data_IF_025643523950
#
_entry.id   IF_025643523950
#
_cell.length_a   1.000
_cell.length_b   1.000
_cell.length_c   1.000
_cell.angle_alpha   90.00
_cell.angle_beta   90.00
_cell.angle_gamma   90.00
#
_symmetry.space_group_name_H-M   'P 1'
#
loop_
_entity.id
_entity.type
_entity.pdbx_description
1 polymer ?
#
# COMPACT_ATOMS: atom_id res chain seq x y z
N UNK A 1 -26.47 -34.41 -3.00
CA UNK A 1 -26.16 -33.74 -4.16
C UNK A 1 -25.58 -34.58 -5.51
N UNK A 2 -25.56 -34.97 -6.66
CA UNK A 2 -25.38 -35.89 -7.51
C UNK A 2 -24.59 -34.77 -8.16
N UNK A 3 -22.60 -35.61 -8.50
CA UNK A 3 -21.91 -34.38 -9.43
C UNK A 3 -22.96 -33.73 -10.41
N UNK A 4 -23.84 -33.98 -11.35
CA UNK A 4 -24.21 -33.07 -12.59
C UNK A 4 -24.97 -31.94 -11.15
N UNK A 5 -25.87 -32.10 -10.35
CA UNK A 5 -26.22 -31.09 -9.65
C UNK A 5 -25.41 -30.32 -8.65
N UNK A 6 -24.09 -30.33 -8.23
CA UNK A 6 -23.11 -29.74 -7.94
C UNK A 6 -22.48 -29.06 -8.92
N UNK A 7 -22.10 -29.44 -10.18
CA UNK A 7 -21.71 -28.73 -11.23
C UNK A 7 -22.29 -27.53 -11.75
N UNK A 8 -24.18 -27.87 -11.46
CA UNK A 8 -24.65 -26.47 -12.01
C UNK A 8 -25.03 -25.64 -10.83
N UNK A 9 -24.82 -25.65 -9.57
CA UNK A 9 -24.76 -25.01 -8.66
C UNK A 9 -23.27 -24.11 -8.76
N UNK A 10 -22.33 -24.84 -9.35
CA UNK A 10 -20.99 -23.88 -9.81
C UNK A 10 -20.97 -22.78 -10.68
N UNK A 11 -21.68 -23.65 -11.61
CA UNK A 11 -22.38 -22.66 -12.95
C UNK A 11 -22.64 -21.37 -12.46
N UNK A 12 -24.04 -21.64 -11.27
CA UNK A 12 -24.77 -20.50 -11.38
C UNK A 12 -23.98 -19.72 -10.30
N UNK A 13 -23.22 -19.74 -9.68
CA UNK A 13 -22.00 -19.52 -8.71
C UNK A 13 -21.37 -18.27 -10.01
N UNK A 14 -20.48 -18.82 -10.56
CA UNK A 14 -19.49 -18.17 -11.13
C UNK A 14 -20.48 -17.46 -12.16
N UNK A 15 -21.64 -17.71 -13.12
CA UNK A 15 -22.03 -16.98 -13.38
C UNK A 15 -22.76 -15.40 -12.86
N UNK A 16 -23.09 -15.79 -11.25
CA UNK A 16 -23.37 -14.81 -10.52
C UNK A 16 -22.13 -13.34 -10.19
N UNK A 17 -20.62 -14.23 -10.11
CA UNK A 17 -19.38 -13.75 -9.78
C UNK A 17 -19.10 -12.57 -11.64
N UNK A 18 -19.64 -12.99 -12.69
CA UNK A 18 -19.49 -12.49 -13.92
C UNK A 18 -20.06 -11.26 -13.85
N UNK A 19 -21.41 -11.23 -13.65
CA UNK A 19 -22.47 -10.43 -14.13
C UNK A 19 -21.73 -8.97 -12.71
N UNK A 20 -21.76 -9.60 -11.50
CA UNK A 20 -20.89 -8.09 -10.41
C UNK A 20 -19.45 -7.61 -10.83
N UNK A 21 -18.54 -8.45 -11.80
CA UNK A 21 -17.43 -7.99 -12.05
C UNK A 21 -17.76 -6.90 -13.51
N UNK A 22 -18.77 -7.40 -14.47
CA UNK A 22 -19.57 -6.49 -15.03
C UNK A 22 -19.99 -5.50 -15.28
N UNK A 23 -21.01 -5.66 -13.81
CA UNK A 23 -21.56 -4.25 -13.20
C UNK A 23 -20.38 -2.86 -12.77
N UNK A 24 -19.51 -3.63 -11.96
CA UNK A 24 -18.12 -3.01 -11.31
C UNK A 24 -17.38 -2.31 -12.51
N UNK A 25 -17.41 -2.68 -13.71
CA UNK A 25 -15.97 -2.47 -14.84
C UNK A 25 -16.83 -0.84 -15.51
N UNK A 26 -18.45 -0.94 -15.19
CA UNK A 26 -18.98 -0.11 -16.12
C UNK A 26 -19.10 1.26 -14.87
N UNK A 27 -18.89 0.81 -13.80
CA UNK A 27 -18.71 2.27 -12.58
C UNK A 27 -17.44 2.68 -12.77
N UNK A 28 -16.28 1.60 -13.22
CA UNK A 28 -14.74 2.21 -12.92
C UNK A 28 -14.49 2.79 -14.35
N UNK A 29 -15.87 2.48 -15.36
CA UNK A 29 -15.05 3.55 -17.13
C UNK A 29 -15.68 5.08 -16.62
N UNK A 30 -16.89 5.25 -15.13
CA UNK A 30 -17.49 6.39 -15.01
C UNK A 30 -16.74 7.24 -14.41
N UNK A 31 -15.15 6.65 -13.29
CA UNK A 31 -14.57 7.19 -12.58
C UNK A 31 -13.62 7.68 -13.30
N UNK A 32 -13.60 8.44 -13.72
CA UNK A 32 -12.13 9.41 -15.11
C UNK A 32 -11.87 10.33 -13.94
N UNK A 33 -12.47 11.34 -13.09
CA UNK A 33 -12.19 12.19 -12.50
C UNK A 33 -10.87 12.21 -11.60
N UNK A 34 -9.29 12.76 -11.67
CA UNK A 34 -8.22 12.68 -11.22
C UNK A 34 -8.24 14.04 -10.20
N UNK A 35 -8.21 13.82 -8.71
CA UNK A 35 -8.13 15.09 -8.26
C UNK A 35 -6.69 15.37 -7.81
N UNK A 36 -6.53 16.82 -8.23
CA UNK A 36 -4.84 17.17 -7.85
C UNK A 36 -5.09 17.60 -6.71
N UNK A 37 -4.23 16.78 -5.59
CA UNK A 37 -3.80 17.14 -3.98
C UNK A 37 -3.04 17.81 -3.86
N UNK A 38 -2.43 18.57 -4.89
CA UNK A 38 -1.39 20.06 -4.39
C UNK A 38 -1.77 20.88 -4.74
N UNK A 39 -3.27 20.50 -5.26
CA UNK A 39 -4.01 22.44 -5.40
C UNK A 39 -5.70 22.67 -4.70
N UNK A 40 -5.63 21.69 -3.72
CA UNK A 40 -6.37 21.97 -2.92
C UNK A 40 -6.27 23.44 -2.02
N UNK A 41 -7.30 23.50 -1.75
CA UNK A 41 -7.22 25.49 -0.80
C UNK A 41 -7.60 24.64 0.76
N UNK A 42 -8.25 23.82 0.94
CA UNK A 42 -7.79 23.18 2.11
C UNK A 42 -7.77 21.14 2.34
N UNK A 43 -6.98 20.81 2.73
CA UNK A 43 -6.97 19.64 3.10
C UNK A 43 -7.21 18.64 4.41
N UNK A 44 -7.74 17.67 4.58
CA UNK A 44 -8.35 17.15 5.45
C UNK A 44 -7.60 15.87 5.64
N UNK A 45 -6.69 15.40 6.59
CA UNK A 45 -6.12 14.27 6.84
C UNK A 45 -6.54 13.32 7.85
N UNK A 46 -7.30 12.23 7.38
CA UNK A 46 -8.13 11.13 8.22
C UNK A 46 -7.31 10.16 8.93
N UNK A 47 -7.07 10.24 9.89
CA UNK A 47 -6.01 9.06 10.93
C UNK A 47 -6.23 7.78 11.68
N UNK A 48 -6.20 6.64 10.83
CA UNK A 48 -6.62 5.87 11.47
C UNK A 48 -5.61 5.07 12.32
N UNK A 49 -5.54 5.06 13.69
CA UNK A 49 -4.18 4.28 14.42
C UNK A 49 -3.93 3.14 14.69
N UNK A 50 -5.02 2.18 13.96
CA UNK A 50 -4.80 0.94 14.82
C UNK A 50 -5.30 0.11 15.84
N UNK A 51 -4.41 -1.28 15.66
CA UNK A 51 -4.01 -2.06 16.64
C UNK A 51 -3.15 -2.43 17.08
N UNK A 52 -2.27 -2.56 18.04
CA UNK A 52 -1.59 -3.20 18.71
C UNK A 52 -0.35 -2.24 19.18
N UNK A 53 0.64 -2.41 18.38
CA UNK A 53 1.74 -1.01 18.22
C UNK A 53 0.91 -0.09 17.51
N UNK A 54 0.46 -0.01 16.63
CA UNK A 54 -0.64 1.21 16.25
C UNK A 54 -0.65 2.16 16.39
N UNK A 55 -1.39 2.43 17.76
CA UNK A 55 -1.59 3.64 18.52
C UNK A 55 -0.56 4.71 18.97
N UNK A 56 0.30 3.46 19.50
CA UNK A 56 1.87 3.98 19.76
C UNK A 56 2.88 5.12 18.87
N UNK A 57 2.65 4.50 17.63
CA UNK A 57 3.54 4.17 16.78
C UNK A 57 3.04 6.26 15.80
N UNK A 58 1.41 5.52 15.85
CA UNK A 58 0.56 7.11 15.36
C UNK A 58 0.92 8.36 16.32
N UNK A 59 0.97 8.39 17.54
CA UNK A 59 1.07 9.36 18.14
C UNK A 59 2.56 9.78 17.79
N UNK A 60 3.46 8.67 17.45
CA UNK A 60 4.97 9.58 17.36
C UNK A 60 5.10 9.91 15.70
N UNK A 61 4.33 9.77 14.69
CA UNK A 61 3.85 10.61 13.59
C UNK A 61 3.27 11.57 13.46
N UNK A 62 2.03 11.86 14.54
CA UNK A 62 1.93 12.75 14.77
C UNK A 62 2.07 14.49 14.73
N UNK A 63 3.18 13.98 16.19
CA UNK A 63 3.85 14.71 16.75
C UNK A 63 5.38 15.37 15.89
N UNK A 64 5.15 14.76 14.66
CA UNK A 64 6.21 14.75 13.83
C UNK A 64 5.83 15.98 12.55
N UNK A 65 5.03 15.18 12.08
CA UNK A 65 4.18 16.20 11.21
C UNK A 65 3.22 16.73 11.55
N UNK A 66 2.94 17.23 13.01
CA UNK A 66 2.57 18.69 13.31
C UNK A 66 3.75 19.80 13.84
N UNK A 67 4.94 19.81 13.39
CA UNK A 67 6.06 20.21 13.54
C UNK A 67 6.30 20.59 12.14
N UNK A 68 6.27 19.71 11.14
CA UNK A 68 6.38 19.75 10.13
C UNK A 68 5.58 20.67 9.04
N UNK A 69 4.17 20.64 9.38
CA UNK A 69 2.92 21.28 8.69
C UNK A 69 2.57 22.51 9.89
N UNK A 70 3.04 23.04 10.88
CA UNK A 70 2.84 23.98 11.40
C UNK A 70 1.95 25.00 11.12
N UNK A 71 2.25 25.78 10.32
CA UNK A 71 2.18 26.83 10.42
C UNK A 71 0.68 26.35 9.13
N UNK A 72 0.79 25.12 8.60
CA UNK A 72 -0.79 24.50 7.26
C UNK A 72 -1.72 24.28 8.03
N UNK A 73 -1.27 23.72 9.46
CA UNK A 73 -2.33 23.39 10.48
C UNK A 73 -2.74 24.70 11.70
N UNK A 74 -2.12 25.84 11.56
CA UNK A 74 -2.64 26.85 12.41
C UNK A 74 -2.97 28.09 11.50
N UNK A 75 -2.88 27.86 10.08
CA UNK A 75 -3.81 28.35 8.94
C UNK A 75 -5.22 27.56 8.53
N UNK A 76 -5.51 26.73 9.32
CA UNK A 76 -6.82 25.93 8.97
C UNK A 76 -6.54 25.61 7.23
N UNK A 77 -5.33 25.92 6.44
CA UNK A 77 -4.88 24.47 5.57
C UNK A 77 -4.60 22.92 5.42
N UNK A 78 -4.52 22.73 6.26
CA UNK A 78 -4.44 20.45 6.84
C UNK A 78 -5.33 21.06 8.31
N UNK A 79 -6.41 20.02 8.50
CA UNK A 79 -6.90 19.81 9.31
C UNK A 79 -6.88 18.15 9.40
N UNK A 80 -5.68 17.99 10.54
CA UNK A 80 -5.82 16.35 10.69
C UNK A 80 -7.31 16.15 11.62
N UNK A 81 -7.76 14.65 11.32
CA UNK A 81 -9.13 14.28 11.83
C UNK A 81 -8.87 12.79 11.98
N UNK A 82 -8.58 12.71 13.65
CA UNK A 82 -9.09 11.06 14.05
C UNK A 82 -10.22 10.46 13.63
N UNK A 83 -10.59 9.65 13.29
CA UNK A 83 -11.39 8.29 12.60
C UNK A 83 -11.13 7.13 13.84
N UNK A 84 -12.27 7.11 14.88
CA UNK A 84 -12.25 6.17 15.80
C UNK A 84 -13.15 5.01 15.41
N UNK A 85 -12.78 4.05 15.82
CA UNK A 85 -13.88 2.45 15.74
C UNK A 85 -13.17 1.73 15.10
N UNK A 86 -12.04 1.76 14.61
CA UNK A 86 -11.24 0.74 14.16
C UNK A 86 -10.49 -0.25 14.76
N UNK A 87 -10.37 -0.25 15.82
CA UNK A 87 -10.40 -1.47 17.03
C UNK A 87 -11.04 -2.40 16.73
N UNK A 88 -9.97 -3.99 16.69
CA UNK A 88 -10.26 -5.59 16.47
C UNK A 88 -11.74 -5.72 17.23
N UNK A 89 -11.84 -5.50 18.21
CA UNK A 89 -12.70 -5.76 19.68
C UNK A 89 -14.21 -4.95 19.43
N UNK A 90 -14.15 -3.66 18.63
CA UNK A 90 -15.71 -2.89 17.70
C UNK A 90 -16.04 -4.06 16.57
N UNK A 91 -14.92 -4.16 16.10
CA UNK A 91 -14.91 -4.69 14.45
C UNK A 91 -15.41 -6.19 14.88
N UNK A 92 -15.23 -6.63 15.68
CA UNK A 92 -15.51 -8.27 16.18
C UNK A 92 -16.77 -8.07 16.82
N UNK A 93 -17.10 -7.11 17.42
CA UNK A 93 -18.52 -7.02 17.82
C UNK A 93 -19.58 -6.62 17.21
N UNK A 94 -18.99 -5.60 16.14
CA UNK A 94 -20.70 -5.73 14.85
C UNK A 94 -20.42 -6.94 13.94
N UNK A 95 -19.67 -7.67 13.80
CA UNK A 95 -19.33 -9.06 12.68
C UNK A 95 -18.40 -7.87 11.64
N UNK A 96 -18.31 -6.71 11.42
CA UNK A 96 -17.61 -6.14 10.47
C UNK A 96 -16.48 -5.73 10.45
N UNK A 97 -16.07 -6.19 9.88
CA UNK A 97 -14.01 -5.59 9.45
C UNK A 97 -13.77 -4.34 9.07
N UNK A 98 -15.17 -3.89 8.74
CA UNK A 98 -14.67 -2.35 8.50
C UNK A 98 -15.98 -1.45 8.56
N UNK A 99 -16.14 -1.03 9.78
CA UNK A 99 -17.86 -0.54 9.92
C UNK A 99 -18.33 0.87 9.06
N UNK A 100 -19.59 0.64 8.35
CA UNK A 100 -19.86 1.70 7.88
C UNK A 100 -19.91 3.05 8.31
N UNK A 101 -20.17 3.26 9.31
CA UNK A 101 -19.78 4.77 9.77
C UNK A 101 -18.26 5.10 9.59
N UNK A 102 -17.44 4.15 10.04
CA UNK A 102 -15.44 4.46 9.67
C UNK A 102 -15.52 4.35 7.95
N UNK A 103 -16.34 3.75 7.40
CA UNK A 103 -15.68 4.10 5.50
C UNK A 103 -16.38 5.46 5.30
N UNK A 104 -17.72 6.22 5.77
CA UNK A 104 -18.46 7.13 5.51
C UNK A 104 -17.34 8.41 6.43
N UNK A 105 -16.52 8.33 7.55
CA UNK A 105 -15.88 9.62 8.38
C UNK A 105 -14.53 8.97 7.04
N UNK A 106 -13.66 8.22 6.53
CA UNK A 106 -12.97 8.03 6.21
C UNK A 106 -13.03 8.76 4.28
N UNK A 107 -14.61 8.46 3.49
CA UNK A 107 -14.84 9.32 2.35
C UNK A 107 -15.13 10.90 2.70
N UNK A 108 -15.17 11.42 3.88
CA UNK A 108 -15.02 12.91 4.33
C UNK A 108 -13.40 13.55 4.34
N UNK A 109 -12.91 12.58 4.29
CA UNK A 109 -11.43 13.11 4.09
C UNK A 109 -10.70 13.00 2.49
N UNK A 110 -9.90 13.69 1.90
CA UNK A 110 -9.05 13.89 0.98
C UNK A 110 -7.86 12.32 1.17
N UNK A 111 -7.04 12.65 2.32
CA UNK A 111 -5.87 11.71 2.34
C UNK A 111 -6.36 11.06 3.52
N UNK A 112 -5.66 9.64 3.67
CA UNK A 112 -6.11 8.93 5.18
C UNK A 112 -4.73 8.39 5.25
N UNK A 113 -4.10 8.18 6.58
CA UNK A 113 -2.62 7.57 6.86
C UNK A 113 -3.31 7.04 8.08
N UNK A 114 -2.79 5.64 8.16
CA UNK A 114 -3.16 4.25 8.85
C UNK A 114 -2.44 3.91 9.69
N UNK A 115 -2.25 2.73 10.65
CA UNK A 115 -1.55 2.25 11.27
C UNK A 115 -2.06 0.62 10.83
N UNK A 116 -1.50 -0.54 11.49
CA UNK A 116 -1.82 -1.28 11.19
C UNK A 116 -3.21 -2.26 11.69
N UNK A 117 -3.68 -3.10 11.03
CA UNK A 117 -5.03 -3.65 11.80
C UNK A 117 -4.98 -5.08 12.29
N UNK A 118 -5.34 -5.39 12.90
CA UNK A 118 -5.56 -7.15 13.03
C UNK A 118 -6.40 -7.42 11.86
N UNK A 119 -5.72 -8.26 11.28
CA UNK A 119 -7.08 -9.73 10.42
C UNK A 119 -7.04 -11.25 11.15
N UNK A 120 -8.14 -11.61 11.65
CA UNK A 120 -8.19 -12.58 12.65
C UNK A 120 -7.22 -13.47 11.47
N UNK A 121 -7.08 -14.76 11.93
CA UNK A 121 -6.85 -15.78 11.51
C UNK A 121 -7.31 -17.07 12.32
N UNK A 122 -8.10 -18.39 11.13
CA UNK A 122 -8.91 -19.47 12.44
C UNK A 122 -7.63 -19.74 13.28
N UNK A 123 -8.52 -19.57 14.55
CA UNK A 123 -7.46 -19.82 15.61
C UNK A 123 -7.41 -18.68 16.69
N UNK A 124 -7.72 -17.43 16.17
CA UNK A 124 -7.28 -16.61 17.26
C UNK A 124 -9.08 -16.10 17.68
N UNK A 125 -9.35 -15.12 18.94
CA UNK A 125 -10.39 -14.92 19.66
C UNK A 125 -11.37 -14.61 19.21
N UNK A 126 -10.98 -14.18 18.06
CA UNK A 126 -11.74 -12.87 16.74
C UNK A 126 -12.77 -13.99 15.70
N UNK A 127 -13.66 -13.29 15.73
CA UNK A 127 -14.56 -14.09 14.32
C UNK A 127 -13.45 -13.66 13.26
N UNK A 128 -13.69 -14.72 11.93
CA UNK A 128 -13.20 -15.32 10.64
C UNK A 128 -13.77 -13.60 9.99
N UNK A 129 -12.96 -12.74 10.27
CA UNK A 129 -13.25 -11.79 9.54
C UNK A 129 -12.57 -11.20 8.10
N UNK A 130 -13.43 -10.95 6.84
CA UNK A 130 -12.09 -10.56 6.20
C UNK A 130 -11.01 -9.12 6.27
N UNK A 131 -10.16 -8.80 5.45
CA UNK A 131 -9.21 -8.26 5.58
C UNK A 131 -10.00 -6.55 5.56
N UNK A 132 -9.82 -6.10 6.81
CA UNK A 132 -10.47 -4.19 6.50
C UNK A 132 -9.64 -3.32 5.44
N UNK A 133 -8.11 -3.78 5.37
CA UNK A 133 -7.43 -3.44 4.17
C UNK A 133 -8.06 -3.47 2.92
N UNK A 134 -7.93 -4.65 2.50
CA UNK A 134 -9.20 -4.92 1.14
C UNK A 134 -10.18 -4.22 1.01
N UNK A 135 -11.24 -4.27 2.15
CA UNK A 135 -12.40 -3.47 1.61
C UNK A 135 -11.92 -1.65 2.00
N UNK A 136 -11.20 -0.98 2.66
CA UNK A 136 -10.73 0.42 2.49
C UNK A 136 -10.03 0.39 1.53
N UNK A 137 -9.65 -0.15 0.78
CA UNK A 137 -8.70 -0.15 -1.16
C UNK A 137 -10.05 -0.37 -1.25
N UNK A 138 -10.79 -1.42 -1.86
CA UNK A 138 -12.33 -1.18 -2.38
C UNK A 138 -12.94 -0.24 -2.56
N UNK A 139 -13.22 0.29 -1.44
CA UNK A 139 -14.42 0.95 -1.12
C UNK A 139 -14.11 2.33 -1.27
N UNK A 140 -12.78 2.86 -1.66
CA UNK A 140 -12.11 4.27 -1.74
C UNK A 140 -11.26 4.00 -3.34
N UNK A 141 -11.26 2.56 -4.07
CA UNK A 141 -10.78 2.57 -5.60
C UNK A 141 -9.74 2.83 -5.22
N UNK A 142 -8.59 2.72 -4.31
CA UNK A 142 -7.17 3.16 -4.41
C UNK A 142 -6.68 1.60 -4.97
N UNK A 143 -6.64 2.07 -6.12
CA UNK A 143 -6.05 1.01 -7.00
C UNK A 143 -4.37 0.73 -7.12
N UNK A 144 -3.52 1.76 -7.36
CA UNK A 144 -2.30 1.63 -6.84
C UNK A 144 -1.36 1.10 -5.86
N UNK A 145 -0.80 0.19 -5.65
CA UNK A 145 -0.30 0.41 -4.46
C UNK A 145 1.57 0.79 -4.85
N UNK A 146 1.80 1.74 -4.61
CA UNK A 146 3.42 2.44 -5.10
C UNK A 146 3.99 2.58 -3.60
N UNK A 147 5.12 1.35 -4.01
CA UNK A 147 6.07 0.96 -2.89
C UNK A 147 7.80 1.74 -3.39
N UNK A 148 8.46 2.74 -3.41
CA UNK A 148 9.87 2.89 -3.42
C UNK A 148 10.95 2.38 -2.72
N UNK A 149 11.58 1.42 -3.07
CA UNK A 149 12.60 0.45 -2.84
C UNK A 149 13.97 1.19 -3.54
N UNK A 150 15.03 2.13 -2.59
CA UNK A 150 16.53 2.51 -2.51
C UNK A 150 17.65 1.72 -1.61
N UNK A 151 18.48 1.05 -2.51
CA UNK A 151 19.87 0.68 -1.97
C UNK A 151 21.08 1.55 -2.77
N UNK A 152 21.06 3.10 -2.29
CA UNK A 152 22.45 3.56 -3.29
C UNK A 152 23.43 2.79 -3.38
N UNK A 153 24.12 1.72 -2.45
CA UNK A 153 25.20 0.63 -2.05
C UNK A 153 24.50 -0.07 -3.13
N UNK A 154 23.90 -0.24 -3.98
CA UNK A 154 23.80 -1.05 -4.99
C UNK A 154 23.25 -0.99 -6.14
N UNK A 155 23.50 0.55 -6.24
CA UNK A 155 22.83 1.62 -7.24
C UNK A 155 21.45 1.09 -7.86
N UNK A 156 20.82 0.75 -6.64
CA UNK A 156 19.58 0.49 -7.28
C UNK A 156 18.03 1.04 -6.41
N UNK A 157 17.40 2.01 -7.42
CA UNK A 157 15.89 3.45 -7.32
C UNK A 157 14.86 2.48 -7.71
N UNK A 158 14.26 1.81 -7.09
CA UNK A 158 13.24 1.26 -7.53
C UNK A 158 11.79 1.85 -6.98
N UNK A 159 10.99 2.05 -8.53
CA UNK A 159 9.18 2.41 -7.59
C UNK A 159 8.43 1.30 -8.15
N UNK A 160 7.84 0.27 -7.34
CA UNK A 160 7.11 -0.69 -7.77
C UNK A 160 5.25 0.26 -7.77
N UNK A 161 4.99 -0.56 -8.81
CA UNK A 161 3.12 0.10 -9.15
C UNK A 161 2.10 -1.11 -9.04
N UNK A 162 2.14 -1.80 -8.02
CA UNK A 162 1.25 -2.93 -8.05
C UNK A 162 -0.16 -2.40 -7.90
N UNK A 163 -1.04 -3.32 -8.60
CA UNK A 163 -2.83 -3.36 -8.38
C UNK A 163 -3.06 -3.45 -7.59
N UNK A 164 -3.89 -3.23 -6.95
CA UNK A 164 -4.11 -3.44 -5.23
C UNK A 164 -5.60 -3.52 -5.24
N UNK A 165 -6.51 -3.84 -6.08
CA UNK A 165 -8.31 -4.13 -6.13
C UNK A 165 -8.54 -5.92 -6.68
N UNK A 166 -8.03 -5.84 -7.87
CA UNK A 166 -8.26 -6.49 -8.76
C UNK A 166 -7.12 -8.26 -8.78
N UNK A 167 -7.15 -9.11 -9.27
CA UNK A 167 -6.42 -10.69 -9.30
C UNK A 167 -7.17 -11.30 -8.46
N UNK A 168 -6.39 -12.20 -7.53
CA UNK A 168 -7.14 -12.96 -6.82
C UNK A 168 -7.65 -12.45 -5.44
N UNK A 169 -6.90 -11.17 -5.28
CA UNK A 169 -7.47 -10.51 -4.21
C UNK A 169 -9.08 -10.35 -4.02
N UNK A 170 -9.61 -9.73 -5.10
CA UNK A 170 -11.22 -9.26 -5.53
C UNK A 170 -12.07 -10.69 -5.05
N UNK A 171 -11.28 -11.70 -5.81
CA UNK A 171 -12.64 -13.00 -5.79
C UNK A 171 -12.08 -13.98 -4.67
N UNK A 172 -11.05 -14.01 -3.92
CA UNK A 172 -10.23 -15.06 -2.73
C UNK A 172 -11.25 -15.21 -1.43
N UNK A 173 -12.20 -14.82 -1.71
CA UNK A 173 -12.90 -15.09 -0.38
C UNK A 173 -14.28 -15.96 -1.08
N UNK A 174 -14.52 -15.60 -2.71
CA UNK A 174 -15.78 -16.30 -3.13
C UNK A 174 -15.24 -17.32 -4.28
N UNK A 175 -14.29 -18.29 -3.69
CA UNK A 175 -14.11 -19.90 -4.45
C UNK A 175 -15.00 -20.41 -4.45
N UNK A 176 -15.43 -21.46 -5.09
CA UNK A 176 -16.10 -22.11 -5.50
C UNK A 176 -15.64 -23.86 -5.01
N UNK A 177 -15.72 -24.00 -3.63
CA UNK A 177 -15.99 -25.71 -3.11
C UNK A 177 -16.72 -26.69 -4.51
N UNK A 178 -16.36 -27.27 -5.37
CA UNK A 178 -17.65 -28.04 -5.58
C UNK A 178 -17.54 -29.06 -4.87
N UNK A 179 -16.83 -29.38 -4.35
CA UNK A 179 -16.47 -31.18 -3.40
C UNK A 179 -15.22 -31.18 -3.00
N UNK A 180 -15.31 -32.25 -1.85
CA UNK A 180 -13.90 -32.73 -1.34
C UNK A 180 -12.72 -32.64 -1.74
N UNK A 181 -12.62 -32.72 -3.14
CA UNK A 181 -11.94 -33.30 -4.10
C UNK A 181 -11.14 -31.70 -4.68
N UNK A 182 -12.22 -30.75 -5.02
CA UNK A 182 -11.89 -30.03 -6.63
C UNK A 182 -12.54 -28.48 -5.26
N UNK A 183 -11.99 -27.50 -5.55
CA UNK A 183 -11.60 -26.16 -5.30
C UNK A 183 -11.57 -25.80 -6.35
N UNK A 184 -12.25 -24.35 -7.06
CA UNK A 184 -11.39 -23.28 -8.01
C UNK A 184 -11.56 -21.75 -6.98
N UNK A 185 -10.17 -21.32 -7.61
CA UNK A 185 -10.23 -19.95 -6.86
C UNK A 185 -10.04 -19.07 -8.52
N UNK A 186 -9.95 -17.96 -8.46
CA UNK A 186 -10.32 -16.94 -9.92
C UNK A 186 -8.91 -16.16 -9.75
N UNK A 187 -8.40 -15.69 -10.65
CA UNK A 187 -7.46 -14.34 -11.14
C UNK A 187 -8.73 -13.78 -11.88
N UNK A 188 -8.65 -12.36 -11.51
CA UNK A 188 -9.44 -11.64 -12.34
C UNK A 188 -8.33 -10.13 -12.69
N UNK A 189 -8.78 -10.04 -14.06
CA UNK A 189 -8.02 -8.48 -14.92
C UNK A 189 -9.20 -8.31 -15.44
N UNK A 190 -9.24 -6.74 -15.49
CA UNK A 190 -10.27 -5.81 -16.05
C UNK A 190 -9.39 -5.13 -17.21
N UNK A 191 -9.88 -4.54 -18.10
CA UNK A 191 -8.88 -3.65 -19.30
C UNK A 191 -8.65 -2.19 -18.28
N UNK A 192 -10.09 -1.84 -17.89
CA UNK A 192 -9.55 -0.38 -17.28
C UNK A 192 -8.75 -0.24 -16.31
N UNK A 193 -8.83 -1.74 -15.39
CA UNK A 193 -7.51 -1.69 -13.97
C UNK A 193 -6.55 -1.85 -14.38
N UNK A 194 -6.01 -2.74 -15.38
CA UNK A 194 -5.17 -2.57 -16.00
C UNK A 194 -4.45 -1.16 -17.03
N UNK A 195 -5.33 -0.29 -17.54
CA UNK A 195 -4.59 0.67 -18.20
C UNK A 195 -4.43 1.87 -17.34
N UNK A 196 -5.58 1.74 -15.89
CA UNK A 196 -4.92 2.61 -14.92
C UNK A 196 -3.90 2.82 -14.21
N UNK A 197 -3.60 1.46 -13.89
CA UNK A 197 -1.90 0.73 -13.05
C UNK A 197 -0.93 1.62 -13.68
N UNK A 198 -1.36 0.76 -15.47
CA UNK A 198 0.00 1.31 -16.27
C UNK A 198 0.30 2.58 -16.39
N UNK A 199 -0.55 3.16 -16.75
CA UNK A 199 -0.65 4.91 -16.79
C UNK A 199 -0.19 5.31 -15.34
N UNK A 200 -0.60 5.62 -14.13
CA UNK A 200 -0.05 5.82 -12.77
C UNK A 200 1.09 5.61 -12.88
N UNK A 201 2.25 4.21 -13.52
CA UNK A 201 3.46 4.21 -13.55
C UNK A 201 4.27 4.53 -14.52
N UNK A 202 3.53 4.77 -15.80
CA UNK A 202 4.55 5.76 -16.59
C UNK A 202 4.54 7.11 -16.54
N UNK A 203 3.01 7.56 -16.21
CA UNK A 203 3.28 9.25 -15.62
C UNK A 203 4.02 9.23 -14.72
N UNK A 204 4.36 8.32 -13.99
CA UNK A 204 5.06 8.79 -12.32
C UNK A 204 7.02 8.33 -13.23
N UNK A 205 7.27 7.48 -14.03
CA UNK A 205 8.18 7.70 -14.42
C UNK A 205 8.76 8.33 -15.42
N UNK A 206 8.03 9.21 -16.40
CA UNK A 206 7.93 10.74 -16.72
C UNK A 206 8.07 11.56 -16.36
N UNK A 207 7.54 11.64 -15.05
CA UNK A 207 8.05 12.98 -13.69
C UNK A 207 9.17 13.21 -13.08
N UNK A 208 9.63 11.43 -12.99
CA UNK A 208 10.92 11.65 -12.45
C UNK A 208 11.66 11.00 -13.13
N UNK A 209 12.12 11.78 -14.62
CA UNK A 209 13.16 11.10 -15.32
C UNK A 209 13.48 9.93 -15.27
N UNK A 210 12.72 9.06 -15.04
CA UNK A 210 12.71 7.42 -15.68
C UNK A 210 13.05 7.00 -17.56
N UNK A 211 13.03 6.25 -17.61
CA UNK A 211 13.55 5.88 -18.88
C UNK A 211 13.13 4.56 -19.14
N UNK A 212 12.97 3.59 -18.03
CA UNK A 212 12.57 2.36 -18.39
C UNK A 212 11.07 1.97 -17.28
N UNK A 213 10.05 1.23 -18.04
CA UNK A 213 9.12 0.63 -17.01
C UNK A 213 8.94 -1.07 -17.68
N UNK A 214 9.13 -1.73 -16.22
CA UNK A 214 9.39 -3.31 -16.67
C UNK A 214 7.63 -3.72 -15.84
N UNK A 215 7.57 -4.44 -16.82
CA UNK A 215 6.26 -5.33 -16.49
C UNK A 215 6.29 -6.98 -15.97
N UNK A 216 6.14 -7.20 -15.12
CA UNK A 216 6.51 -8.57 -14.00
C UNK A 216 5.01 -9.35 -14.01
N UNK A 217 5.56 -10.40 -14.32
CA UNK A 217 4.18 -11.50 -14.58
C UNK A 217 4.04 -12.88 -14.62
N UNK A 218 3.79 -13.96 -14.48
CA UNK A 218 3.82 -15.36 -15.09
C UNK A 218 2.69 -15.33 -16.13
N UNK A 219 2.94 -14.64 -17.67
CA UNK A 219 2.22 -14.65 -18.50
C UNK A 219 2.67 -15.92 -19.41
N UNK A 220 3.37 -16.61 -19.35
CA UNK A 220 3.87 -17.96 -19.60
C UNK A 220 3.17 -19.41 -19.04
N UNK A 221 2.66 -18.67 -18.19
CA UNK A 221 1.66 -20.00 -17.33
C UNK A 221 0.13 -19.67 -17.22
N UNK A 222 -0.16 -18.42 -16.69
CA UNK A 222 -1.51 -17.47 -16.77
C UNK A 222 -1.29 -17.04 -18.04
N UNK A 223 -1.77 -17.51 -19.43
CA UNK A 223 -1.92 -17.02 -20.58
C UNK A 223 -2.70 -15.75 -21.06
N UNK A 224 -4.09 -16.06 -20.29
CA UNK A 224 -4.79 -15.03 -20.70
C UNK A 224 -4.91 -14.04 -19.42
N UNK A 225 -4.92 -13.93 -18.23
CA UNK A 225 -5.05 -12.91 -17.61
C UNK A 225 -3.35 -12.01 -17.77
N UNK A 226 -2.41 -12.50 -17.28
CA UNK A 226 -1.55 -12.11 -16.99
C UNK A 226 -0.63 -11.42 -19.06
N UNK A 227 -1.54 -12.52 -19.85
CA UNK A 227 -1.21 -11.81 -20.99
C UNK A 227 -1.65 -10.34 -21.31
N UNK A 228 -3.01 -10.74 -21.12
CA UNK A 228 -3.83 -9.26 -21.71
C UNK A 228 -3.28 -8.08 -20.54
N UNK A 229 -2.78 -8.58 -19.05
CA UNK A 229 -1.87 -7.49 -18.75
C UNK A 229 -0.48 -7.15 -19.42
N UNK A 230 -0.03 -7.93 -19.74
CA UNK A 230 1.50 -7.45 -20.64
C UNK A 230 0.73 -6.69 -21.53
N UNK A 231 0.11 -6.93 -22.39
CA UNK A 231 -0.38 -6.45 -23.86
C UNK A 231 -0.57 -5.15 -23.32
N UNK A 232 -1.59 -5.01 -22.35
CA UNK A 232 -2.02 -3.31 -21.88
C UNK A 232 -1.27 -2.45 -21.79
N UNK A 233 0.34 -2.89 -20.82
CA UNK A 233 1.11 -2.42 -20.81
C UNK A 233 1.82 -2.00 -21.24
N UNK A 234 2.20 -2.78 -22.60
CA UNK A 234 2.58 -2.57 -23.53
C UNK A 234 1.92 -1.85 -24.40
N UNK A 235 1.04 -1.59 -24.69
CA UNK A 235 0.22 -0.32 -25.90
C UNK A 235 0.03 0.90 -24.85
N UNK A 236 -0.24 0.80 -23.74
CA UNK A 236 -0.06 1.82 -22.94
C UNK A 236 1.45 2.98 -23.62
N UNK A 237 2.26 2.02 -23.42
CA UNK A 237 3.46 2.67 -23.30
C UNK A 237 3.84 2.97 -24.64
N UNK A 238 3.53 2.26 -25.88
CA UNK A 238 3.80 2.46 -27.00
C UNK A 238 2.61 4.08 -27.87
N UNK A 239 1.70 4.15 -27.32
CA UNK A 239 0.39 4.39 -27.86
C UNK A 239 0.69 6.18 -26.94
N UNK A 240 0.98 5.69 -25.80
CA UNK A 240 0.98 7.39 -24.69
C UNK A 240 2.36 7.91 -24.20
N UNK A 241 3.28 6.91 -23.87
CA UNK A 241 4.59 7.16 -23.73
C UNK A 241 6.10 7.14 -24.11
N UNK A 242 6.11 6.63 -25.72
CA UNK A 242 6.90 6.62 -26.64
C UNK A 242 8.12 6.77 -25.94
N UNK A 243 8.57 8.02 -25.26
CA UNK A 243 9.79 7.90 -24.67
C UNK A 243 9.99 6.96 -23.47
N UNK A 244 9.54 6.10 -23.00
CA UNK A 244 9.70 5.17 -21.88
C UNK A 244 9.86 4.06 -22.69
N UNK A 245 10.95 3.08 -22.07
CA UNK A 245 11.23 1.39 -22.78
C UNK A 245 10.41 0.96 -22.40
N UNK A 246 9.95 0.08 -22.51
CA UNK A 246 9.09 -1.08 -22.17
C UNK A 246 9.40 -2.30 -22.20
N UNK A 247 9.95 -3.21 -20.70
CA UNK A 247 10.57 -4.49 -20.78
C UNK A 247 9.51 -5.21 -20.22
N UNK A 248 9.79 -6.91 -20.17
CA UNK A 248 8.96 -7.59 -19.72
C UNK A 248 10.00 -8.66 -18.58
N UNK A 249 9.25 -8.94 -17.33
CA UNK A 249 10.52 -10.08 -16.71
C UNK A 249 9.26 -11.27 -15.84
N UNK A 250 9.60 -12.46 -15.97
CA UNK A 250 9.04 -13.34 -15.35
C UNK A 250 8.80 -13.35 -13.77
N UNK A 251 8.08 -13.44 -12.67
CA UNK A 251 7.88 -12.89 -11.42
C UNK A 251 8.40 -14.05 -10.67
N UNK A 252 8.88 -15.06 -10.78
CA UNK A 252 9.75 -16.21 -10.34
C UNK A 252 11.23 -15.97 -10.67
N UNK A 253 11.39 -15.55 -11.89
CA UNK A 253 13.15 -14.80 -12.34
C UNK A 253 13.16 -13.62 -11.39
N UNK A 254 12.43 -12.67 -11.13
CA UNK A 254 12.46 -11.20 -10.45
C UNK A 254 12.53 -11.60 -8.90
N UNK A 255 12.10 -12.64 -8.27
CA UNK A 255 12.25 -12.88 -7.13
C UNK A 255 13.45 -13.43 -6.80
N UNK A 256 14.34 -14.27 -7.93
CA UNK A 256 14.77 -15.28 -7.74
C UNK A 256 16.72 -14.20 -7.97
N UNK A 257 15.85 -13.53 -8.84
CA UNK A 257 17.42 -12.68 -9.05
C UNK A 257 17.59 -11.27 -9.55
N UNK A 258 16.51 -10.45 -8.36
CA UNK A 258 16.42 -8.85 -8.09
C UNK A 258 18.01 -8.21 -7.52
N UNK A 259 18.28 -8.81 -7.45
CA UNK A 259 19.86 -8.56 -6.68
C UNK A 259 21.16 -8.35 -7.65
N UNK A 260 20.67 -9.76 -8.83
CA UNK A 260 21.92 -9.69 -9.99
C UNK A 260 21.65 -8.45 -10.66
N UNK A 261 23.29 -7.72 -10.56
CA UNK A 261 23.16 -6.68 -11.77
C UNK A 261 22.80 -6.94 -12.91
N UNK A 262 23.10 -7.40 -13.74
CA UNK A 262 22.17 -8.11 -15.45
C UNK A 262 20.95 -8.16 -15.23
N UNK A 263 20.85 -8.86 -14.56
CA UNK A 263 19.04 -9.06 -14.30
C UNK A 263 18.38 -7.77 -13.91
N UNK A 264 18.78 -7.11 -13.47
CA UNK A 264 17.81 -5.93 -12.70
C UNK A 264 18.11 -4.62 -13.43
N UNK A 265 19.49 -4.52 -14.27
CA UNK A 265 19.70 -3.22 -15.34
C UNK A 265 18.61 -3.00 -15.92
N UNK A 266 18.22 -2.14 -16.00
CA UNK A 266 17.00 -0.81 -16.53
C UNK A 266 15.87 -1.10 -16.00
N UNK A 267 15.63 -1.90 -14.87
CA UNK A 267 14.49 -1.94 -13.81
C UNK A 267 14.73 -0.43 -12.82
N UNK A 268 13.80 0.16 -13.51
CA UNK A 268 13.53 1.64 -13.20
C UNK A 268 12.17 1.64 -11.77
N UNK A 269 10.81 1.71 -12.88
CA UNK A 269 9.39 1.81 -12.43
C UNK A 269 8.95 0.69 -12.98
N UNK A 270 8.32 -0.72 -11.76
CA UNK A 270 8.12 -1.76 -12.62
C UNK A 270 6.70 -1.93 -11.63
N UNK A 271 5.76 -2.68 -12.88
CA UNK A 271 4.13 -2.92 -12.91
C UNK A 271 4.25 -4.09 -12.66
N UNK A 272 3.32 -4.43 -11.66
CA UNK A 272 2.50 -5.76 -11.32
C UNK A 272 1.04 -5.96 -10.98
N UNK A 273 0.55 -7.15 -11.42
CA UNK A 273 -0.83 -7.37 -10.88
C UNK A 273 -0.58 -7.73 -9.24
N UNK A 274 -1.89 -7.88 -9.02
CA UNK A 274 -1.99 -7.77 -7.01
C UNK A 274 -1.04 -8.47 -6.31
N UNK A 275 -1.08 -10.26 -6.50
CA UNK A 275 -0.51 -10.92 -5.76
C UNK A 275 1.38 -10.80 -5.95
N UNK A 276 1.23 -10.85 -7.43
CA UNK A 276 2.82 -10.89 -7.79
C UNK A 276 3.90 -9.26 -7.32
N UNK A 277 2.62 -8.10 -7.10
CA UNK A 277 3.21 -7.13 -6.82
C UNK A 277 3.50 -7.50 -5.11
N UNK A 278 2.06 -8.03 -3.98
CA UNK A 278 2.73 -8.62 -2.72
C UNK A 278 4.14 -9.05 -2.43
N UNK A 279 3.79 -10.01 -3.15
CA UNK A 279 5.33 -10.82 -2.50
C UNK A 279 6.64 -10.44 -3.29
N UNK A 280 6.84 -9.80 -4.50
CA UNK A 280 8.23 -9.34 -5.02
C UNK A 280 8.45 -7.64 -3.88
N UNK A 281 7.47 -6.98 -4.02
CA UNK A 281 7.40 -5.98 -3.35
C UNK A 281 7.98 -6.28 -1.78
N UNK A 282 7.45 -6.89 -1.14
CA UNK A 282 7.63 -7.46 0.22
C UNK A 282 9.54 -8.20 0.09
N UNK A 283 9.85 -8.90 -0.73
CA UNK A 283 11.44 -9.09 -0.78
C UNK A 283 12.04 -8.40 -1.18
N UNK A 284 11.41 -7.27 -2.13
CA UNK A 284 12.73 -6.30 -2.18
C UNK A 284 12.63 -5.29 -1.58
N UNK A 285 11.30 -5.20 -0.39
CA UNK A 285 11.70 -4.43 1.07
C UNK A 285 12.63 -5.15 1.89
N UNK A 286 12.62 -6.17 2.24
CA UNK A 286 13.72 -6.89 2.77
C UNK A 286 15.37 -6.78 2.87
N UNK A 287 15.23 -6.65 1.33
CA UNK A 287 16.64 -6.34 0.70
C UNK A 287 17.51 -4.84 1.22
N UNK A 288 16.40 -4.19 1.48
CA UNK A 288 16.70 -2.67 1.35
C UNK A 288 17.04 -2.36 3.28
N UNK A 289 16.51 -3.74 4.06
CA UNK A 289 17.17 -3.06 5.59
C UNK A 289 15.44 -3.69 6.11
N UNK A 290 14.47 -4.15 5.73
CA UNK A 290 13.11 -4.83 6.24
C UNK A 290 12.18 -4.37 6.08
N UNK A 291 11.09 -4.75 6.44
CA UNK A 291 9.23 -3.99 6.62
C UNK A 291 9.66 -3.29 7.02
N UNK A 292 10.07 -2.82 8.37
CA UNK A 292 10.02 -1.81 9.50
C UNK A 292 10.50 -0.19 8.94
N UNK A 293 11.46 -0.47 8.07
CA UNK A 293 11.57 0.87 7.09
C UNK A 293 11.11 1.49 5.65
N UNK A 294 10.36 0.42 5.10
CA UNK A 294 9.71 0.86 3.97
C UNK A 294 7.95 1.62 4.27
N UNK A 295 7.91 2.51 3.43
CA UNK A 295 6.30 2.87 3.32
C UNK A 295 5.63 2.79 2.20
N UNK A 296 4.28 2.55 2.64
CA UNK A 296 3.11 2.29 1.21
C UNK A 296 2.61 3.03 0.98
N UNK A 297 2.03 3.22 -0.37
CA UNK A 297 1.21 4.69 -0.81
C UNK A 297 -0.08 3.74 -1.25
N UNK A 298 -1.42 3.88 -1.20
CA UNK A 298 -2.63 3.33 -2.14
C UNK A 298 -3.14 4.75 -2.63
N UNK A 299 -3.07 4.57 -3.57
CA UNK A 299 -3.39 5.72 -4.72
C UNK A 299 -4.77 5.43 -5.52
N UNK A 300 -5.45 6.40 -5.15
CA UNK A 300 -6.42 6.47 -6.17
C UNK A 300 -6.97 7.66 -6.85
N UNK A 301 -8.08 7.95 -7.78
CA UNK A 301 -8.23 9.09 -8.39
C UNK A 301 -8.75 9.81 -7.46
N UNK A 302 -9.28 9.99 -6.18
CA UNK A 302 -10.09 10.98 -5.34
C UNK A 302 -9.80 11.01 -4.11
N UNK A 303 -9.30 9.58 -3.37
CA UNK A 303 -8.55 9.59 -2.30
C UNK A 303 -6.97 9.12 -2.05
N UNK A 304 -6.37 9.21 -1.22
CA UNK A 304 -5.24 8.15 -0.83
C UNK A 304 -5.10 7.56 0.22
N UNK A 305 -4.27 7.02 0.38
CA UNK A 305 -3.98 5.99 1.38
C UNK A 305 -2.79 5.43 2.16
N UNK A 306 -1.71 6.01 2.88
CA UNK A 306 -0.32 5.77 3.33
C UNK A 306 -0.57 5.08 4.50
N UNK A 307 0.18 4.17 4.82
CA UNK A 307 0.59 2.99 5.71
C UNK A 307 2.09 2.66 5.49
N UNK A 308 1.58 2.21 7.47
CA UNK A 308 2.77 1.62 7.51
C UNK A 308 2.97 0.14 6.89
N UNK A 309 4.00 -0.71 6.43
CA UNK A 309 3.86 -2.20 5.85
C UNK A 309 3.83 -2.83 7.19
N UNK A 310 4.46 -3.12 8.12
CA UNK A 310 4.66 -3.60 8.98
C UNK A 310 3.31 -4.22 9.81
N UNK A 311 3.09 -5.44 10.42
CA UNK A 311 2.01 -5.67 10.96
C UNK A 311 1.73 -5.17 12.67
N UNK A 312 0.51 -5.35 13.56
CA UNK A 312 0.50 -4.95 15.03
C UNK A 312 1.50 -4.96 15.78
N UNK A 313 2.60 -6.10 15.62
CA UNK A 313 3.34 -6.58 16.65
C UNK A 313 3.13 -7.21 18.02
N UNK A 314 2.23 -8.18 18.12
CA UNK A 314 1.98 -9.10 19.03
C UNK A 314 2.34 -9.35 20.24
N UNK A 315 3.64 -9.51 19.66
CA UNK A 315 4.81 -9.74 20.75
C UNK A 315 5.41 -8.96 21.18
N UNK A 316 5.67 -7.82 20.67
CA UNK A 316 5.69 -6.47 21.77
C UNK A 316 4.88 -5.90 22.37
N UNK A 317 3.74 -5.93 22.19
CA UNK A 317 2.73 -5.88 23.08
C UNK A 317 2.68 -6.75 24.42
N UNK A 318 2.53 -8.03 24.15
CA UNK A 318 2.52 -9.04 25.24
C UNK A 318 3.87 -9.07 26.20
N UNK A 319 4.69 -8.89 26.03
CA UNK A 319 6.11 -8.65 26.69
C UNK A 319 6.58 -7.17 27.17
N UNK A 320 5.46 -6.23 27.11
CA UNK A 320 5.89 -4.78 27.62
C UNK A 320 6.73 -4.04 26.98
N UNK A 321 7.23 -3.99 25.53
CA UNK A 321 7.61 -3.40 24.54
C UNK A 321 6.98 -2.81 23.56
N UNK A 322 5.75 -2.34 23.77
CA UNK A 322 4.96 -1.59 23.06
C UNK A 322 5.61 0.09 22.52
N UNK A 323 5.89 0.37 23.57
CA UNK A 323 6.79 1.88 23.74
C UNK A 323 8.15 1.84 23.45
N UNK A 324 8.89 0.47 22.84
CA UNK A 324 9.41 0.69 22.04
C UNK A 324 10.01 0.40 20.52
N UNK A 325 8.31 -0.20 20.12
CA UNK A 325 8.16 -0.30 18.55
C UNK A 325 8.75 0.89 17.72
N UNK A 326 9.72 0.85 16.14
CA UNK A 326 9.68 1.69 15.80
C UNK A 326 9.01 2.36 14.96
N UNK A 327 8.79 3.57 15.09
CA UNK A 327 7.89 4.24 14.32
C UNK A 327 8.14 5.18 13.09
N UNK A 328 9.87 4.41 12.62
CA UNK A 328 9.81 5.01 10.95
C UNK A 328 8.64 4.56 10.28
N UNK A 329 8.56 3.40 10.14
CA UNK A 329 7.68 3.12 8.63
C UNK A 329 6.42 4.04 8.92
N UNK A 330 5.93 4.33 9.83
CA UNK A 330 4.87 5.30 9.64
C UNK A 330 4.91 6.73 9.11
N UNK A 331 6.16 7.14 10.14
CA UNK A 331 6.37 8.78 10.03
C UNK A 331 7.10 8.61 7.73
N UNK A 332 7.87 7.80 7.84
CA UNK A 332 7.83 7.97 6.24
C UNK A 332 6.70 7.84 5.57
N UNK A 333 5.41 7.05 6.02
CA UNK A 333 4.41 7.03 5.45
C UNK A 333 3.48 8.58 5.70
N UNK A 334 4.16 9.19 6.32
CA UNK A 334 3.37 10.79 6.45
C UNK A 334 4.26 11.74 5.52
N UNK A 335 5.75 11.24 5.53
CA UNK A 335 6.40 11.73 4.21
C UNK A 335 5.57 11.90 3.03
N UNK A 336 5.39 10.45 2.82
CA UNK A 336 4.79 10.12 1.43
C UNK A 336 3.50 10.79 1.62
N UNK A 337 2.56 11.07 2.18
CA UNK A 337 1.49 11.93 2.20
C UNK A 337 2.20 13.47 1.84
N UNK A 338 2.54 14.28 3.08
CA UNK A 338 3.03 15.66 3.03
C UNK A 338 3.58 15.41 1.07
N UNK A 339 4.13 14.65 0.84
CA UNK A 339 4.42 14.85 -0.66
C UNK A 339 3.30 14.90 -1.37
N UNK A 340 2.81 14.14 -1.39
CA UNK A 340 1.45 13.87 -2.15
C UNK A 340 0.22 15.15 -2.70
N UNK A 341 0.18 15.37 -1.14
CA UNK A 341 -0.47 16.99 -0.92
C UNK A 341 0.27 17.89 -1.22
N UNK A 342 1.89 18.39 -1.93
CA UNK A 342 2.00 18.97 -2.55
C UNK A 342 3.21 20.19 -1.34
N UNK A 343 3.80 19.25 -0.19
CA UNK A 343 4.55 19.81 0.33
C UNK A 343 6.25 18.79 0.72
N UNK A 344 6.44 18.59 -0.52
CA UNK A 344 7.50 17.52 -1.06
C UNK A 344 9.20 18.20 -0.40
N UNK A 345 8.72 19.45 -0.74
CA UNK A 345 9.96 20.53 0.78
C UNK A 345 10.37 19.41 1.98
N UNK A 346 9.00 19.53 2.58
CA UNK A 346 8.88 19.13 3.85
C UNK A 346 9.09 17.10 3.69
N UNK A 347 8.79 16.91 2.84
CA UNK A 347 9.64 15.28 2.78
C UNK A 347 10.93 15.23 2.49
N UNK A 348 11.40 16.21 1.53
CA UNK A 348 12.63 16.30 1.96
C UNK A 348 13.59 16.27 3.12
N UNK A 349 13.21 17.37 3.80
CA UNK A 349 14.05 17.72 4.95
C UNK A 349 13.37 16.27 6.61
N UNK A 350 12.64 15.82 5.95
CA UNK A 350 12.29 14.58 6.84
C UNK A 350 13.16 13.35 6.44
N UNK A 351 13.34 13.15 4.94
CA UNK A 351 14.37 12.25 4.76
C UNK A 351 16.19 12.25 5.32
N UNK A 352 16.32 13.94 5.42
CA UNK A 352 17.65 14.02 5.47
C UNK A 352 17.65 13.90 7.04
N UNK A 353 16.72 14.50 8.11
CA UNK A 353 16.53 14.03 9.42
C UNK A 353 16.58 12.39 9.69
N UNK A 354 15.76 11.63 9.02
CA UNK A 354 15.89 10.48 9.34
C UNK A 354 17.49 9.89 8.83
N UNK A 355 17.92 10.49 8.01
CA UNK A 355 19.24 9.40 7.53
C UNK A 355 20.56 10.23 8.71
N UNK A 356 20.39 11.36 8.96
CA UNK A 356 20.77 11.79 10.55
C UNK A 356 20.97 10.41 11.38
N UNK A 357 19.70 10.56 11.83
CA UNK A 357 19.14 9.91 13.07
C UNK A 357 19.45 8.41 13.19
N UNK A 358 19.19 7.79 11.63
CA UNK A 358 18.91 6.35 11.68
C UNK A 358 20.53 6.05 11.28
N UNK A 359 20.89 6.62 9.93
CA UNK A 359 22.28 5.98 9.67
C UNK A 359 23.56 6.77 10.22
N UNK A 360 24.02 8.33 9.84
CA UNK A 360 24.87 8.86 9.99
C UNK A 360 25.12 9.61 11.37
N UNK A 361 24.55 10.29 12.05
CA UNK A 361 24.76 10.24 13.79
C UNK A 361 24.27 9.08 14.49
N UNK A 362 23.15 8.71 14.35
CA UNK A 362 22.55 7.56 15.35
C UNK A 362 23.11 7.50 17.11
N UNK A 363 23.12 8.93 17.24
CA UNK A 363 23.26 8.93 18.31
C UNK A 363 22.19 8.36 19.52
N UNK A 364 21.06 8.02 18.46
CA UNK A 364 19.64 7.16 19.39
C UNK A 364 19.87 5.57 19.06
N UNK A 365 19.93 4.80 19.53
CA UNK A 365 19.56 3.51 19.11
C UNK A 365 18.15 2.72 19.20
N UNK A 366 17.44 2.70 18.40
CA UNK A 366 15.85 1.78 17.75
C UNK A 366 16.39 0.48 17.67
N UNK A 367 16.01 -0.59 18.50
CA UNK A 367 15.97 -1.90 18.06
C UNK A 367 14.78 -2.98 19.26
N UNK A 368 14.10 -2.17 19.63
CA UNK A 368 12.36 -2.73 20.13
C UNK A 368 12.65 -3.16 21.28
N UNK A 369 14.52 -3.23 21.54
CA UNK A 369 14.78 -3.66 23.01
C UNK A 369 14.70 -2.86 24.22
N UNK A 370 14.18 -2.89 25.30
CA UNK A 370 14.18 -2.16 26.53
C UNK A 370 15.10 -1.35 27.31
N UNK A 371 16.49 -1.58 26.54
CA UNK A 371 17.48 -1.26 27.17
C UNK A 371 18.08 -0.12 26.30
N UNK A 372 17.36 0.17 24.90
CA UNK A 372 17.80 1.00 23.67
C UNK A 372 16.31 1.71 24.01
N UNK A 373 16.60 2.99 23.38
CA UNK A 373 14.95 3.86 22.77
C UNK A 373 14.03 3.66 22.58
N UNK A 374 13.02 4.08 23.51
CA UNK A 374 11.81 4.42 23.13
C UNK A 374 11.25 5.01 21.83
N UNK A 375 10.17 4.71 21.08
CA UNK A 375 9.46 5.35 20.51
C UNK A 375 9.55 7.13 20.52
N UNK A 376 9.70 7.33 21.51
CA UNK A 376 9.54 8.44 22.37
C UNK A 376 10.54 9.53 21.92
N UNK A 377 11.74 8.33 22.69
CA UNK A 377 12.95 9.34 22.86
C UNK A 377 13.49 9.34 21.34
N UNK A 378 13.34 8.21 20.52
CA UNK A 378 14.09 8.64 19.34
C UNK A 378 13.19 9.71 18.48
N UNK A 379 11.63 10.10 18.64
CA UNK A 379 10.91 11.17 17.83
C UNK A 379 11.52 12.05 18.66
N UNK A 380 11.48 12.86 19.72
CA UNK A 380 12.47 13.97 20.28
C UNK A 380 13.62 14.48 19.41
N UNK A 381 14.76 12.81 19.67
CA UNK A 381 15.73 13.51 18.78
C UNK A 381 15.86 13.63 17.16
N UNK A 382 14.55 12.94 16.55
CA UNK A 382 14.36 13.26 15.10
C UNK A 382 13.95 14.94 15.07
N UNK A 383 12.83 15.47 15.99
CA UNK A 383 11.74 16.40 15.51
C UNK A 383 12.90 17.64 15.74
N UNK A 384 14.21 17.43 17.38
CA UNK A 384 15.16 18.31 17.08
C UNK A 384 16.78 18.18 16.16
N UNK A 385 16.48 17.19 15.33
CA UNK A 385 17.31 17.51 13.65
C UNK A 385 16.69 17.93 13.03
N UNK A 386 15.05 18.11 12.88
CA UNK A 386 13.98 18.30 12.06
C UNK A 386 14.32 20.29 12.25
N UNK A 387 14.45 20.72 13.27
CA UNK A 387 14.41 21.93 13.96
C UNK A 387 15.71 22.55 13.31
N UNK A 388 16.46 21.44 13.21
CA UNK A 388 18.38 22.17 13.25
C UNK A 388 18.53 22.26 11.87
N UNK A 389 17.79 21.79 10.65
CA UNK A 389 17.73 21.41 9.42
C UNK A 389 16.74 22.84 8.52
N UNK A 390 15.67 23.46 9.45
CA UNK A 390 14.61 24.51 8.69
C UNK A 390 15.86 25.66 9.59
#
# INVERSE_FOLDING_TARGET
MGTEEQIKAAEAKFGDLIRAELARIETMKEDSEIKDFTKLDHIKIGILPGDGIGPIIMEQALRVVNELLKDEIASGKVEVHIIEGMTIERRSELNQSLPDDVMEECKKCDVLVKGPFVTPRPGDPWPNLLSANSLLRRGLNLFAAVRPIKMPDRNIDWTFFRENIEGEYILGNKGIEVNEDLAIDFKVLTKPGAERIARAAFEFARKNGKKHVTVVTKANIVKLVDGNFVKTVHRIGEEEYPEIEVNDKLVDATAAKMLDPEFNKDMEVVVLPNLYGDIVTDVAAEHQGGLGTASSSNIGNKYALFEAIHGTAPYLMSHGRGNYANPCSLIRAMGEMMAHIGFADRKAILEKALEITTVTERKVVLTTETKDASAAEFTDYLIDTIKGLE
#
